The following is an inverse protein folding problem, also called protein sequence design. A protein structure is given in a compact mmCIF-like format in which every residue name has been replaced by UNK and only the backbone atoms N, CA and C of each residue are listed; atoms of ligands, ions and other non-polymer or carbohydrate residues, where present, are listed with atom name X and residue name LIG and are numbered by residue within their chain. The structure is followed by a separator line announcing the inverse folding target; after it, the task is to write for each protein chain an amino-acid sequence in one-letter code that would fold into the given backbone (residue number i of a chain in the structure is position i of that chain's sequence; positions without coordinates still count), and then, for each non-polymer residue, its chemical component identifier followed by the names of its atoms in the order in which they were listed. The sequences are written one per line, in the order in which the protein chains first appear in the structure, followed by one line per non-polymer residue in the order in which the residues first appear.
data_IF_400658059990
#
_entry.id   IF_400658059990
#
_cell.length_a   1.000
_cell.length_b   1.000
_cell.length_c   1.000
_cell.angle_alpha   90.00
_cell.angle_beta   90.00
_cell.angle_gamma   90.00
#
_symmetry.space_group_name_H-M   'P 1'
#
loop_
_entity.id
_entity.type
_entity.pdbx_description
1 polymer ?
#
# COMPACT_ATOMS: atom_id res chain seq x y z
N UNK A 1 17.21 -2.79 -4.66
CA UNK A 1 17.40 -3.47 -3.68
C UNK A 1 18.34 -4.50 -4.42
N UNK A 2 19.65 -4.80 -4.60
CA UNK A 2 20.15 -5.38 -5.41
C UNK A 2 20.56 -6.89 -4.10
N UNK A 3 20.00 -6.82 -3.11
CA UNK A 3 20.68 -8.04 -2.58
C UNK A 3 19.29 -7.94 -1.38
N UNK A 4 19.13 -9.33 -0.69
CA UNK A 4 17.89 -9.88 -0.37
C UNK A 4 18.34 -8.94 1.20
N UNK A 5 16.62 -8.48 1.60
CA UNK A 5 16.87 -7.50 2.99
C UNK A 5 16.68 -8.14 3.87
N UNK A 6 16.63 -9.60 4.17
CA UNK A 6 16.29 -9.93 5.45
C UNK A 6 14.91 -9.94 6.11
N UNK A 7 14.46 -9.39 7.29
CA UNK A 7 13.12 -9.67 8.22
C UNK A 7 13.58 -8.72 9.36
N UNK A 8 13.63 -7.77 9.07
CA UNK A 8 14.56 -6.95 10.45
C UNK A 8 14.35 -5.47 9.61
N UNK A 9 14.33 -5.57 8.28
CA UNK A 9 14.59 -4.24 7.52
C UNK A 9 13.36 -2.88 7.48
N UNK A 10 13.38 -1.53 7.42
CA UNK A 10 12.49 -0.55 7.81
C UNK A 10 13.06 0.39 7.71
N UNK A 11 11.68 1.13 6.54
CA UNK A 11 11.59 2.52 6.27
C UNK A 11 10.81 3.12 6.53
N UNK A 12 11.52 4.45 6.91
CA UNK A 12 10.17 5.73 7.93
C UNK A 12 9.57 5.92 6.50
N UNK A 13 10.30 6.63 6.17
CA UNK A 13 9.10 7.11 5.02
C UNK A 13 9.81 6.79 3.66
N UNK A 14 8.90 6.20 2.52
CA UNK A 14 8.67 6.41 0.96
C UNK A 14 8.35 7.61 0.40
N UNK A 15 8.64 8.02 -0.34
CA UNK A 15 8.36 9.34 -0.98
C UNK A 15 8.84 9.20 -2.40
N UNK A 16 7.87 8.78 -3.60
CA UNK A 16 8.27 8.56 -4.72
C UNK A 16 7.98 9.96 -5.47
N UNK A 17 8.60 10.59 -6.30
CA UNK A 17 9.30 11.55 -7.23
C UNK A 17 8.19 11.27 -8.56
N UNK A 18 7.76 12.51 -8.96
CA UNK A 18 6.71 11.92 -10.22
C UNK A 18 7.79 11.52 -11.89
N UNK A 19 7.44 10.41 -11.79
CA UNK A 19 8.50 9.93 -12.93
C UNK A 19 8.11 10.65 -14.37
N UNK A 20 8.41 10.23 -15.80
CA UNK A 20 8.48 10.24 -17.34
C UNK A 20 7.40 9.52 -17.49
N UNK A 21 6.02 10.68 -18.08
CA UNK A 21 5.04 10.12 -18.98
C UNK A 21 5.20 9.38 -19.86
N UNK A 22 4.63 8.65 -19.98
CA UNK A 22 3.31 7.96 -19.47
C UNK A 22 3.47 6.85 -19.04
N UNK A 23 4.91 6.81 -19.06
CA UNK A 23 5.44 5.31 -18.35
C UNK A 23 5.83 5.15 -17.32
N UNK A 24 5.94 4.17 -16.33
CA UNK A 24 7.14 3.91 -15.53
C UNK A 24 8.30 3.62 -15.16
N UNK A 25 8.63 5.15 -15.72
CA UNK A 25 10.27 5.70 -15.79
C UNK A 25 10.99 5.19 -15.06
N UNK A 26 10.78 5.04 -13.45
CA UNK A 26 11.36 5.28 -12.41
C UNK A 26 10.38 4.73 -11.60
N UNK A 27 11.60 3.92 -10.58
CA UNK A 27 10.97 3.08 -9.15
C UNK A 27 12.53 2.49 -8.89
N UNK A 28 11.47 1.34 -7.64
CA UNK A 28 11.95 0.71 -6.72
C UNK A 28 11.63 -0.59 -7.34
N UNK A 29 12.99 -1.62 -7.21
CA UNK A 29 12.67 -3.04 -7.80
C UNK A 29 13.50 -3.58 -6.31
N UNK A 30 12.83 -4.57 -5.40
CA UNK A 30 13.73 -5.50 -4.50
C UNK A 30 13.97 -7.28 -5.22
N UNK A 31 14.93 -7.47 -5.31
CA UNK A 31 15.33 -8.71 -5.13
C UNK A 31 15.20 -10.20 -4.17
N UNK A 32 14.78 -9.85 -3.03
CA UNK A 32 14.25 -10.45 -2.22
C UNK A 32 14.20 -9.94 -0.42
N UNK A 33 13.31 -10.47 -0.38
CA UNK A 33 13.24 -10.51 1.31
C UNK A 33 11.83 -11.18 2.32
N UNK A 34 12.64 -11.22 3.51
CA UNK A 34 10.97 -12.20 4.21
C UNK A 34 10.17 -10.68 4.74
N UNK A 35 11.08 -9.84 5.08
CA UNK A 35 9.41 -8.51 6.00
C UNK A 35 10.43 -6.97 5.58
N UNK A 36 9.70 -6.39 5.21
CA UNK A 36 10.11 -4.98 4.97
C UNK A 36 8.85 -4.31 6.47
N UNK A 37 9.71 -3.36 6.61
CA UNK A 37 8.12 -2.48 7.59
C UNK A 37 8.64 -1.05 7.03
N UNK A 38 7.38 -0.35 6.78
CA UNK A 38 7.23 1.14 6.22
C UNK A 38 6.18 2.00 7.25
N UNK A 39 6.79 3.03 7.58
CA UNK A 39 5.50 3.80 8.14
C UNK A 39 5.11 4.61 7.47
N UNK A 40 5.63 5.43 6.44
CA UNK A 40 4.97 6.09 5.38
C UNK A 40 5.22 5.79 4.12
N UNK A 41 4.23 5.76 3.03
CA UNK A 41 4.54 5.82 1.33
C UNK A 41 3.54 6.32 0.42
N UNK A 42 4.12 7.56 0.56
CA UNK A 42 3.48 8.51 -0.97
C UNK A 42 3.74 7.93 -2.01
N UNK A 43 3.09 7.51 -2.99
CA UNK A 43 3.19 7.43 -4.27
C UNK A 43 3.00 8.46 -5.30
N UNK A 44 3.54 8.75 -6.26
CA UNK A 44 3.30 9.71 -7.44
C UNK A 44 3.46 8.82 -8.78
N UNK A 45 2.66 10.01 -9.37
CA UNK A 45 2.53 9.32 -10.97
C UNK A 45 3.94 9.27 -11.48
N UNK A 46 3.67 8.20 -12.38
CA UNK A 46 4.89 7.19 -13.00
C UNK A 46 6.06 7.03 -12.77
N UNK A 47 5.55 6.47 -11.53
CA UNK A 47 6.92 5.88 -10.41
C UNK A 47 6.54 4.61 -9.65
N UNK A 48 7.25 3.81 -10.06
CA UNK A 48 6.66 2.60 -9.11
C UNK A 48 7.38 2.19 -7.80
N UNK A 49 6.95 1.00 -6.72
CA UNK A 49 7.17 0.52 -5.74
C UNK A 49 7.18 -1.07 -6.15
N UNK A 50 7.82 -2.06 -6.32
CA UNK A 50 7.78 -3.25 -6.51
C UNK A 50 8.45 -3.81 -5.50
N UNK A 51 7.63 -4.53 -4.52
CA UNK A 51 8.21 -5.34 -3.50
C UNK A 51 7.53 -6.43 -3.78
N UNK A 52 7.04 -6.87 -5.01
CA UNK A 52 6.53 -8.47 -4.82
C UNK A 52 7.43 -9.66 -4.44
N UNK A 53 8.97 -9.27 -4.29
CA UNK A 53 9.68 -10.18 -3.79
C UNK A 53 9.85 -9.96 -2.14
N UNK A 54 9.41 -8.95 -1.61
CA UNK A 54 9.16 -9.07 -0.29
C UNK A 54 8.03 -10.15 0.35
N UNK A 55 8.32 -11.15 1.24
CA UNK A 55 7.25 -11.70 1.41
C UNK A 55 6.38 -10.76 2.06
N UNK A 56 6.39 -9.92 3.11
CA UNK A 56 5.58 -9.42 3.97
C UNK A 56 5.77 -8.11 3.77
N UNK A 57 5.03 -7.17 3.49
CA UNK A 57 5.34 -5.95 4.11
C UNK A 57 4.16 -5.04 4.24
N UNK A 58 4.66 -4.61 5.83
CA UNK A 58 3.94 -4.08 6.71
C UNK A 58 3.64 -2.34 6.93
N UNK A 59 2.77 -1.61 6.22
CA UNK A 59 2.74 -0.25 6.36
C UNK A 59 2.16 -0.08 8.00
N UNK A 60 2.77 1.22 8.66
CA UNK A 60 2.29 1.20 10.23
C UNK A 60 1.80 2.84 10.43
N UNK A 61 1.92 3.25 9.43
CA UNK A 61 1.03 5.09 9.51
C UNK A 61 0.51 5.42 8.52
N UNK A 62 0.75 4.82 6.93
CA UNK A 62 0.42 5.28 5.63
C UNK A 62 0.96 5.30 4.99
N UNK A 63 -0.53 5.06 3.65
CA UNK A 63 -0.44 4.87 2.22
C UNK A 63 -0.98 6.07 1.78
N UNK A 64 -0.76 6.36 0.79
CA UNK A 64 -1.57 8.01 0.11
C UNK A 64 -1.22 7.63 -1.88
N UNK A 65 -2.17 7.39 -2.23
CA UNK A 65 -2.08 7.33 -3.93
C UNK A 65 -2.13 8.37 -4.15
N UNK A 66 -0.86 8.72 -5.10
CA UNK A 66 -1.01 9.64 -6.47
C UNK A 66 -2.00 9.19 -7.66
N UNK A 67 -2.06 9.48 -8.86
CA UNK A 67 -2.37 9.83 -10.23
C UNK A 67 -1.65 8.29 -10.65
N UNK A 68 -2.21 7.52 -11.26
CA UNK A 68 -1.76 6.58 -11.37
C UNK A 68 -0.37 6.37 -13.33
N UNK A 69 0.06 5.70 -13.02
CA UNK A 69 1.06 5.42 -14.03
C UNK A 69 0.51 4.32 -15.40
N UNK A 70 1.13 3.98 -16.14
CA UNK A 70 0.98 3.00 -17.51
C UNK A 70 2.04 2.18 -17.87
N UNK A 71 2.11 0.82 -17.41
CA UNK A 71 2.80 0.12 -18.11
C UNK A 71 2.24 -1.43 -17.93
N UNK A 72 1.74 -1.90 -19.15
CA UNK A 72 1.61 -3.47 -19.13
C UNK A 72 1.63 -4.37 -18.30
N UNK A 73 0.53 -4.64 -17.55
CA UNK A 73 1.23 -5.66 -16.13
C UNK A 73 1.87 -5.11 -14.85
N UNK A 74 1.80 -4.11 -14.99
CA UNK A 74 2.38 -3.01 -13.68
C UNK A 74 1.36 -2.03 -13.45
N UNK A 75 1.52 -1.98 -11.73
CA UNK A 75 0.95 -0.51 -10.88
C UNK A 75 2.07 0.24 -10.31
N UNK A 76 1.51 0.68 -9.59
CA UNK A 76 2.36 1.88 -9.02
C UNK A 76 2.80 1.42 -7.76
N UNK A 77 2.29 0.92 -7.20
CA UNK A 77 2.31 0.23 -5.77
C UNK A 77 1.98 -1.33 -6.02
N UNK A 78 3.59 -2.51 -5.75
CA UNK A 78 3.09 -3.86 -5.83
C UNK A 78 4.14 -4.52 -4.55
N UNK A 79 2.81 -5.38 -4.20
CA UNK A 79 3.48 -6.07 -2.88
C UNK A 79 3.32 -7.55 -3.07
N UNK A 80 3.56 -8.55 -2.31
CA UNK A 80 3.34 -9.71 -2.42
C UNK A 80 2.23 -9.96 -1.05
N UNK A 81 2.34 -9.90 0.01
CA UNK A 81 1.71 -9.89 1.10
C UNK A 81 1.56 -8.39 1.91
N UNK A 82 0.62 -7.81 2.29
CA UNK A 82 0.63 -6.46 1.90
C UNK A 82 -0.32 -6.29 3.86
N UNK A 83 0.07 -5.73 4.82
CA UNK A 83 -0.67 -5.62 6.24
C UNK A 83 -0.82 -4.44 6.66
N UNK A 84 -1.97 -3.37 6.54
CA UNK A 84 -1.87 -2.35 7.49
C UNK A 84 -1.85 -2.09 8.98
N UNK A 85 -1.16 -2.09 9.92
CA UNK A 85 -0.86 -2.35 11.34
C UNK A 85 -2.19 -1.39 11.73
N UNK A 86 -2.09 -1.57 13.11
CA UNK A 86 -2.74 -0.48 13.97
C UNK A 86 -2.80 0.79 14.13
N UNK A 87 -3.78 1.64 13.33
CA UNK A 87 -3.85 3.23 13.23
C UNK A 87 -3.06 3.57 11.58
N UNK A 88 -2.72 2.79 11.37
CA UNK A 88 -2.35 2.75 9.68
C UNK A 88 -3.44 3.32 8.80
N UNK A 89 -3.85 4.23 8.40
CA UNK A 89 -4.43 4.60 7.37
C UNK A 89 -3.77 4.09 5.55
N UNK A 90 -5.43 3.66 4.68
CA UNK A 90 -5.26 3.69 3.37
C UNK A 90 -6.03 4.85 2.52
N UNK A 91 -5.50 5.35 1.92
CA UNK A 91 -5.97 6.80 1.05
C UNK A 91 -6.22 6.69 -0.15
N UNK A 92 -7.54 5.88 -0.85
CA UNK A 92 -7.50 5.84 -2.11
C UNK A 92 -8.68 6.04 -3.17
N UNK A 93 -8.78 6.20 -4.08
CA UNK A 93 -10.21 6.78 -4.50
C UNK A 93 -10.50 5.95 -6.46
N UNK A 94 -10.64 6.08 -7.44
CA UNK A 94 -10.77 5.53 -8.60
C UNK A 94 -9.47 4.77 -8.82
N UNK A 95 -8.54 5.96 -9.00
CA UNK A 95 -7.43 6.08 -9.34
C UNK A 95 -6.15 5.25 -8.48
N UNK A 96 -7.03 4.08 -7.88
CA UNK A 96 -6.17 3.06 -6.97
C UNK A 96 -5.16 2.32 -7.99
N UNK A 97 -4.19 2.27 -7.56
CA UNK A 97 -2.79 2.04 -8.40
C UNK A 97 -2.13 0.76 -7.74
N UNK A 98 -2.61 0.09 -7.48
CA UNK A 98 -1.82 -1.56 -6.33
C UNK A 98 -2.38 -2.88 -6.99
N UNK A 99 -1.03 -3.42 -6.76
CA UNK A 99 -1.32 -5.07 -6.68
C UNK A 99 -0.94 -5.58 -5.46
N UNK A 100 -1.41 -6.32 -5.11
CA UNK A 100 -0.75 -7.26 -4.39
C UNK A 100 -1.37 -8.90 -4.58
N UNK A 101 -0.22 -9.94 -4.60
CA UNK A 101 -0.41 -10.70 -5.45
C UNK A 101 -0.89 -11.60 -4.31
N UNK A 102 -0.25 -11.76 -2.81
CA UNK A 102 -1.07 -12.50 -1.60
C UNK A 102 -1.74 -11.79 -0.87
N UNK A 103 -1.65 -12.06 0.45
CA UNK A 103 -2.56 -11.30 1.46
C UNK A 103 -2.86 -9.83 1.55
N UNK A 104 -4.03 -9.70 1.49
CA UNK A 104 -4.02 -8.16 2.51
C UNK A 104 -4.74 -8.56 3.62
N UNK A 105 -4.05 -7.88 4.53
CA UNK A 105 -4.51 -7.39 6.18
C UNK A 105 -4.85 -6.53 6.89
N UNK A 106 -6.14 -5.79 6.93
CA UNK A 106 -6.26 -4.57 7.46
C UNK A 106 -6.26 -5.15 9.19
N UNK A 107 -5.45 -4.77 10.33
CA UNK A 107 -5.24 -5.04 11.66
C UNK A 107 -5.36 -3.78 12.25
N UNK A 108 -7.27 -3.48 12.34
CA UNK A 108 -7.29 -2.19 12.77
C UNK A 108 -6.62 -1.10 12.43
N UNK A 109 -6.49 -0.82 10.77
CA UNK A 109 -5.97 0.46 10.18
C UNK A 109 -7.74 0.57 9.44
N UNK A 110 -7.41 1.95 8.91
CA UNK A 110 -8.46 2.67 7.96
C UNK A 110 -8.13 3.19 6.62
N UNK A 111 -9.45 2.28 6.45
CA UNK A 111 -9.40 2.85 4.87
C UNK A 111 -10.18 3.82 4.17
N UNK A 112 -9.42 5.10 4.14
CA UNK A 112 -10.40 6.29 3.58
C UNK A 112 -10.91 6.19 1.82
N UNK A 113 -11.94 5.91 1.36
CA UNK A 113 -12.51 5.65 0.09
C UNK A 113 -13.36 7.11 -0.53
N UNK A 114 -12.15 7.76 -1.29
CA UNK A 114 -12.46 8.71 -2.03
C UNK A 114 -13.31 8.60 -3.12
N UNK A 115 -14.34 8.54 -3.07
CA UNK A 115 -15.72 8.62 -3.99
C UNK A 115 -15.40 9.78 -5.37
N UNK A 116 -15.45 9.15 -6.52
CA UNK A 116 -15.27 10.10 -7.84
C UNK A 116 -16.36 9.83 -9.24
N UNK A 117 -16.79 10.40 -9.02
CA UNK A 117 -17.68 9.80 -10.31
C UNK A 117 -19.12 8.97 -9.91
N UNK A 118 -19.23 9.00 -8.76
CA UNK A 118 -19.83 8.23 -8.02
C UNK A 118 -19.27 6.63 -7.76
N UNK A 119 -17.94 6.90 -7.64
CA UNK A 119 -17.04 5.30 -8.07
C UNK A 119 -15.98 5.68 -7.24
N UNK A 120 -15.90 4.14 -6.69
CA UNK A 120 -14.46 3.81 -6.32
C UNK A 120 -13.91 2.63 -6.96
N UNK A 121 -12.35 2.56 -6.73
CA UNK A 121 -11.65 1.46 -7.29
C UNK A 121 -11.72 -0.03 -6.61
N UNK A 122 -12.01 -0.95 -7.38
CA UNK A 122 -12.25 -2.04 -6.37
C UNK A 122 -10.61 -2.87 -5.78
N UNK A 123 -10.39 -2.27 -4.70
CA UNK A 123 -9.51 -3.09 -4.28
C UNK A 123 -8.94 -5.14 -4.07
N UNK A 124 -8.28 -5.04 -5.19
CA UNK A 124 -8.39 -6.96 -4.96
C UNK A 124 -7.06 -7.54 -4.65
N UNK A 125 -7.05 -8.20 -3.28
CA UNK A 125 -6.55 -9.10 -2.88
C UNK A 125 -6.31 -10.33 -3.65
N UNK A 126 -4.99 -10.86 -4.09
CA UNK A 126 -4.82 -12.05 -5.38
C UNK A 126 -4.68 -13.74 -4.40
N UNK A 127 -5.09 -13.25 -2.85
CA UNK A 127 -5.75 -14.12 -2.03
C UNK A 127 -6.31 -14.07 -0.95
N UNK A 128 -6.09 -14.54 0.13
CA UNK A 128 -7.22 -14.03 1.30
C UNK A 128 -7.67 -12.78 1.69
N UNK A 129 -8.29 -11.97 2.23
CA UNK A 129 -8.38 -10.53 2.57
C UNK A 129 -8.66 -11.57 3.88
N UNK A 130 -8.20 -10.32 5.21
CA UNK A 130 -8.43 -10.46 6.55
C UNK A 130 -8.75 -9.02 6.95
N UNK A 131 -9.86 -8.43 7.58
CA UNK A 131 -10.20 -7.34 8.27
C UNK A 131 -10.14 -7.65 9.72
N UNK A 132 -9.54 -7.17 10.62
CA UNK A 132 -9.66 -7.27 12.03
C UNK A 132 -9.92 -6.24 12.54
N UNK A 133 -10.83 -6.23 13.64
CA UNK A 133 -11.27 -5.25 14.66
C UNK A 133 -11.03 -5.48 16.16
N UNK A 134 -11.21 -4.14 17.15
CA UNK A 134 -10.91 -4.10 17.96
C UNK A 134 -12.50 -3.45 19.01
N UNK A 135 -12.70 -4.27 19.89
CA UNK A 135 -14.15 -3.23 20.60
C UNK A 135 -14.00 -1.95 21.54
N UNK A 136 -12.50 -1.27 21.32
CA UNK A 136 -12.34 0.32 21.36
C UNK A 136 -13.21 1.08 21.47
N UNK A 137 -14.02 1.95 21.89
CA UNK A 137 -14.99 3.01 22.06
C UNK A 137 -14.14 3.93 21.71
N UNK A 138 -14.19 5.10 20.56
CA UNK A 138 -13.45 6.43 20.58
C UNK A 138 -14.37 7.39 21.09
N UNK A 139 -13.60 8.03 21.72
CA UNK A 139 -13.76 9.00 22.77
C UNK A 139 -15.01 10.27 22.11
N UNK A 140 -14.12 10.60 20.86
CA UNK A 140 -14.74 11.47 20.22
C UNK A 140 -15.93 11.52 19.81
N UNK A 141 -15.95 10.46 19.01
CA UNK A 141 -17.54 9.80 18.33
C UNK A 141 -18.52 9.04 19.35
N UNK A 142 -17.83 8.42 20.11
CA UNK A 142 -19.04 7.58 21.04
C UNK A 142 -18.95 6.19 19.97
N UNK A 143 -18.25 5.85 18.60
CA UNK A 143 -18.28 4.74 18.42
C UNK A 143 -17.04 4.34 18.21
N UNK A 144 -16.95 2.85 17.47
CA UNK A 144 -15.60 2.08 17.58
C UNK A 144 -14.88 2.63 15.94
N UNK A 145 -13.76 2.45 16.30
CA UNK A 145 -12.76 3.13 14.86
C UNK A 145 -13.48 2.25 13.49
N UNK A 146 -13.64 3.06 12.63
CA UNK A 146 -13.86 2.79 11.60
C UNK A 146 -12.86 2.75 10.50
#
# INVERSE_FOLDING_TARGET
FGENIGDKSRIGVVSLQTGYSPAYSGGVTFKGGKKLVIDEIYHAPWNYFDARNVTDVEITKRIFFGAPGYIAGKTGLMFNNLTLNSNASMDYGKDLDLTIQGHFTNNQGTMNLFVQDGRVATLNAGHQASMIFNNVVDSATGFYKT
#
